data_IF_428090140710
#
_entry.id   IF_428090140710
#
_cell.length_a   1.000
_cell.length_b   1.000
_cell.length_c   1.000
_cell.angle_alpha   90.00
_cell.angle_beta   90.00
_cell.angle_gamma   90.00
#
_symmetry.space_group_name_H-M   'P 1'
#
loop_
_entity.id
_entity.type
_entity.pdbx_description
1 polymer ?
#
# COMPACT_ATOMS: atom_id res chain seq x y z
N UNK A 1 23.78 -27.91 10.47
CA UNK A 1 23.64 -25.98 11.15
C UNK A 1 22.41 -25.11 10.04
N UNK A 2 21.39 -25.62 10.59
CA UNK A 2 19.46 -25.15 9.53
C UNK A 2 18.82 -25.11 10.31
N UNK A 3 18.42 -23.89 10.35
CA UNK A 3 16.85 -23.46 10.36
C UNK A 3 16.25 -22.71 11.87
N UNK A 4 17.35 -21.00 11.91
CA UNK A 4 16.23 -20.17 13.04
C UNK A 4 15.43 -19.32 12.31
N UNK A 5 14.22 -19.36 11.73
CA UNK A 5 13.41 -18.79 10.92
C UNK A 5 11.82 -19.26 11.31
N UNK A 6 11.66 -19.01 12.44
CA UNK A 6 10.04 -19.48 13.22
C UNK A 6 8.83 -18.24 12.58
N UNK A 7 9.17 -17.74 11.20
CA UNK A 7 7.90 -17.06 10.86
C UNK A 7 6.74 -17.94 10.62
N UNK A 8 5.77 -17.67 11.32
CA UNK A 8 4.25 -17.91 10.94
C UNK A 8 3.97 -18.54 9.68
N UNK A 9 3.62 -19.59 9.11
CA UNK A 9 3.72 -20.00 8.09
C UNK A 9 1.60 -19.78 7.78
N UNK A 10 1.65 -19.14 6.70
CA UNK A 10 0.39 -18.55 6.42
C UNK A 10 -0.17 -20.13 5.44
N UNK A 11 0.00 -21.41 5.45
CA UNK A 11 0.19 -22.48 4.67
C UNK A 11 -1.22 -23.03 4.34
N UNK A 12 -1.99 -22.55 5.58
CA UNK A 12 -3.59 -23.18 5.25
C UNK A 12 -4.37 -21.89 4.50
N UNK A 13 -4.09 -20.37 4.60
CA UNK A 13 -4.35 -19.46 4.15
C UNK A 13 -5.00 -19.92 2.36
N UNK A 14 -3.95 -20.50 0.96
CA UNK A 14 -4.37 -20.42 0.16
C UNK A 14 -5.47 -21.61 -0.12
N UNK A 15 -5.85 -22.38 0.67
CA UNK A 15 -6.91 -23.15 0.92
C UNK A 15 -8.48 -22.68 1.49
N UNK A 16 -8.05 -22.25 2.84
CA UNK A 16 -9.14 -21.58 3.81
C UNK A 16 -9.56 -20.31 3.55
N UNK A 17 -8.80 -19.57 2.87
CA UNK A 17 -8.63 -18.04 2.94
C UNK A 17 -8.43 -17.44 3.74
N UNK A 18 -8.85 -16.31 3.83
CA UNK A 18 -8.79 -15.01 5.64
C UNK A 18 -9.50 -15.39 6.39
N UNK A 19 -9.29 -16.99 7.26
CA UNK A 19 -10.77 -17.46 7.77
C UNK A 19 -9.90 -17.63 9.18
N UNK A 20 -10.98 -17.65 10.52
CA UNK A 20 -10.47 -18.26 11.63
C UNK A 20 -9.67 -19.32 11.74
N UNK A 21 -10.19 -20.25 10.32
CA UNK A 21 -9.32 -21.89 10.99
C UNK A 21 -7.59 -21.57 10.22
N UNK A 22 -7.56 -20.77 9.58
CA UNK A 22 -6.64 -20.13 9.31
C UNK A 22 -5.76 -19.40 10.43
N UNK A 23 -6.44 -18.46 11.28
CA UNK A 23 -6.04 -17.96 12.15
C UNK A 23 -5.61 -18.92 13.31
N UNK A 24 -6.17 -20.21 13.84
CA UNK A 24 -5.87 -21.07 14.29
C UNK A 24 -4.55 -21.88 14.31
N UNK A 25 -4.33 -22.12 12.70
CA UNK A 25 -3.24 -22.36 12.27
C UNK A 25 -2.10 -22.16 12.46
N UNK A 26 -2.07 -20.56 11.75
CA UNK A 26 -0.91 -19.74 12.21
C UNK A 26 -0.28 -19.20 13.77
N UNK A 27 -1.48 -19.80 14.66
CA UNK A 27 -1.50 -19.84 16.01
C UNK A 27 -1.03 -21.43 16.44
N UNK A 28 -0.84 -22.19 15.67
CA UNK A 28 -0.06 -23.47 16.35
C UNK A 28 1.32 -23.38 15.32
N UNK A 29 1.30 -22.65 14.60
CA UNK A 29 3.01 -22.96 13.42
C UNK A 29 3.60 -21.84 14.29
N UNK A 30 3.07 -20.88 14.61
CA UNK A 30 4.15 -19.54 15.30
C UNK A 30 4.44 -20.07 17.16
N UNK A 31 4.05 -20.82 17.40
CA UNK A 31 3.92 -21.01 19.24
C UNK A 31 3.21 -19.96 19.91
N UNK A 32 2.59 -19.17 19.42
CA UNK A 32 2.27 -17.81 19.91
C UNK A 32 1.06 -18.54 21.02
N UNK A 33 0.70 -17.85 22.07
CA UNK A 33 -0.24 -18.36 22.82
C UNK A 33 -1.61 -17.72 22.59
N UNK A 34 -2.49 -18.82 22.28
CA UNK A 34 -3.70 -18.39 21.65
C UNK A 34 -4.36 -17.68 22.35
N UNK A 35 -4.88 -17.37 23.78
CA UNK A 35 -5.15 -15.58 24.23
C UNK A 35 -4.34 -14.54 23.82
N UNK A 36 -2.35 -14.45 23.38
CA UNK A 36 -2.21 -13.18 22.97
C UNK A 36 -2.41 -13.15 21.58
N UNK A 37 -2.77 -13.99 21.29
CA UNK A 37 -3.04 -14.14 19.74
C UNK A 37 -4.61 -13.66 19.16
N UNK A 38 -5.29 -14.12 20.06
CA UNK A 38 -6.79 -13.35 19.95
C UNK A 38 -6.71 -12.08 20.59
N UNK A 39 -5.84 -11.61 21.30
CA UNK A 39 -5.81 -10.27 21.69
C UNK A 39 -5.69 -9.25 20.78
N UNK A 40 -4.97 -9.78 19.51
CA UNK A 40 -3.85 -9.34 18.98
C UNK A 40 -4.95 -9.47 17.21
N UNK A 41 -5.37 -10.31 17.13
CA UNK A 41 -6.57 -10.54 16.32
C UNK A 41 -7.96 -10.85 16.35
N UNK A 42 -8.73 -9.91 16.92
CA UNK A 42 -9.60 -9.86 17.12
C UNK A 42 -10.94 -10.03 17.19
N UNK A 43 -10.61 -9.93 15.52
CA UNK A 43 -11.77 -9.79 14.22
C UNK A 43 -11.64 -11.43 13.58
N UNK A 44 -10.69 -12.33 14.11
CA UNK A 44 -9.85 -13.43 13.32
C UNK A 44 -8.97 -12.95 12.45
N UNK A 45 -9.13 -13.90 10.94
CA UNK A 45 -9.11 -14.13 9.22
C UNK A 45 -8.81 -12.64 9.14
N UNK A 46 -9.21 -11.63 9.39
CA UNK A 46 -9.34 -10.29 8.69
C UNK A 46 -8.62 -9.80 9.85
N UNK A 47 -8.25 -9.78 10.41
CA UNK A 47 -7.26 -8.44 10.95
C UNK A 47 -5.85 -9.72 10.87
N UNK A 48 -5.86 -10.87 10.94
CA UNK A 48 -4.53 -11.30 9.85
C UNK A 48 -4.12 -10.82 8.90
N UNK A 49 -5.15 -10.63 7.86
CA UNK A 49 -4.93 -10.61 6.42
C UNK A 49 -4.39 -9.17 6.47
N UNK A 50 -5.04 -8.16 7.35
CA UNK A 50 -4.36 -6.59 7.71
C UNK A 50 -2.94 -6.66 7.87
N UNK A 51 -2.70 -7.50 8.67
CA UNK A 51 -1.18 -7.83 9.14
C UNK A 51 -0.44 -8.30 8.31
N UNK A 52 -1.14 -8.75 7.76
CA UNK A 52 -0.55 -9.51 6.43
C UNK A 52 -0.10 -8.60 5.48
N UNK A 53 -0.81 -7.88 4.71
CA UNK A 53 -1.01 -6.63 4.31
C UNK A 53 0.34 -5.24 4.84
N UNK A 54 0.02 -4.75 6.04
CA UNK A 54 1.17 -4.20 6.72
C UNK A 54 2.79 -4.36 6.49
N UNK A 55 2.84 -5.81 7.04
CA UNK A 55 3.74 -6.79 6.67
C UNK A 55 4.89 -6.14 4.94
N UNK A 56 3.69 -6.78 4.45
CA UNK A 56 4.51 -6.14 2.72
C UNK A 56 4.95 -4.69 2.94
N UNK A 57 3.94 -4.01 3.37
CA UNK A 57 4.72 -2.58 2.84
C UNK A 57 5.57 -2.37 4.23
N UNK A 58 5.87 -2.87 5.27
CA UNK A 58 7.30 -2.68 5.91
C UNK A 58 7.85 -3.34 5.22
N UNK A 59 7.98 -4.07 4.69
CA UNK A 59 9.06 -5.18 4.24
C UNK A 59 9.89 -4.12 2.85
N UNK A 60 8.38 -3.58 1.73
CA UNK A 60 8.78 -2.75 0.67
C UNK A 60 9.75 -1.36 1.15
N UNK A 61 9.39 -0.94 2.45
CA UNK A 61 10.25 0.23 2.85
C UNK A 61 11.30 0.07 3.22
N UNK A 62 11.68 -1.01 4.03
CA UNK A 62 12.90 -1.78 4.19
C UNK A 62 13.87 -1.93 3.03
N UNK A 63 13.30 -2.40 2.16
CA UNK A 63 13.82 -3.04 0.74
C UNK A 63 14.13 -1.28 0.01
N UNK A 64 13.33 -0.53 -0.42
CA UNK A 64 13.66 0.75 -0.59
C UNK A 64 14.61 1.54 0.03
N UNK A 65 14.79 1.73 1.55
CA UNK A 65 15.81 2.24 1.96
C UNK A 65 16.95 1.43 1.74
N UNK A 66 17.12 -0.03 1.31
CA UNK A 66 18.66 -0.11 0.98
C UNK A 66 18.65 -0.13 -0.64
N UNK A 67 17.99 0.22 -1.03
CA UNK A 67 18.26 0.68 -2.60
C UNK A 67 19.11 1.60 -3.08
N UNK A 68 19.83 2.10 -3.71
CA UNK A 68 20.42 3.27 -4.27
C UNK A 68 19.14 3.62 -5.46
N UNK A 69 19.05 4.90 -4.94
CA UNK A 69 18.19 5.67 -5.73
C UNK A 69 18.07 7.12 -6.97
N UNK A 70 20.07 7.20 -6.65
CA UNK A 70 20.09 8.49 -6.83
C UNK A 70 20.16 8.61 -8.73
N UNK A 71 20.22 7.54 -8.79
CA UNK A 71 20.61 7.24 -10.82
C UNK A 71 18.68 7.31 -11.37
N UNK A 72 18.23 7.11 -10.12
CA UNK A 72 16.65 6.98 -10.62
C UNK A 72 15.99 8.04 -11.42
N UNK A 73 15.01 8.61 -12.05
CA UNK A 73 13.78 9.76 -12.52
C UNK A 73 12.77 9.40 -11.24
N UNK A 74 12.26 10.09 -10.63
CA UNK A 74 11.25 10.30 -9.63
C UNK A 74 9.91 9.14 -9.99
N UNK A 75 9.70 9.09 -11.16
CA UNK A 75 9.22 8.08 -11.83
C UNK A 75 9.41 7.00 -11.42
N UNK A 76 10.23 6.71 -12.10
CA UNK A 76 10.97 5.28 -11.83
C UNK A 76 11.14 5.20 -10.56
N UNK A 77 11.74 5.63 -9.67
CA UNK A 77 11.67 5.61 -8.10
C UNK A 77 9.95 5.02 -7.33
N UNK A 78 8.66 5.80 -8.34
CA UNK A 78 7.86 5.18 -7.27
C UNK A 78 7.45 3.83 -8.04
N UNK A 79 7.63 3.54 -9.44
CA UNK A 79 7.71 2.30 -10.16
C UNK A 79 8.30 1.20 -9.12
N UNK A 80 9.46 1.74 -9.31
CA UNK A 80 10.63 0.84 -8.12
C UNK A 80 9.51 0.39 -6.71
N UNK A 81 9.61 1.31 -6.34
CA UNK A 81 8.53 1.14 -4.57
C UNK A 81 7.40 0.01 -4.77
N UNK A 82 6.35 0.54 -6.34
CA UNK A 82 5.57 -0.63 -6.09
C UNK A 82 6.04 -1.72 -6.51
N UNK A 83 6.70 -2.00 -7.41
CA UNK A 83 7.64 -3.39 -7.71
C UNK A 83 7.84 -4.54 -6.66
N UNK A 84 8.98 -3.80 -5.35
CA UNK A 84 8.97 -4.09 -4.30
C UNK A 84 7.89 -4.60 -3.55
N UNK A 85 6.97 -3.58 -3.67
CA UNK A 85 5.63 -3.81 -2.83
C UNK A 85 5.52 -4.93 -3.24
N UNK A 86 4.86 -5.42 -4.40
CA UNK A 86 4.69 -6.62 -5.25
C UNK A 86 5.42 -8.25 -4.75
N UNK A 87 6.71 -7.33 -5.05
CA UNK A 87 7.70 -8.22 -4.92
C UNK A 87 8.22 -9.24 -3.53
N UNK A 88 7.45 -8.29 -2.44
CA UNK A 88 7.37 -8.49 -0.97
C UNK A 88 6.48 -9.65 -0.80
N UNK A 89 5.90 -9.79 -1.32
CA UNK A 89 4.48 -11.03 -1.28
C UNK A 89 5.25 -12.78 -1.64
N UNK A 90 5.40 -13.09 -0.53
CA UNK A 90 5.81 -14.80 -0.54
C UNK A 90 5.03 -15.66 -1.46
N UNK A 91 3.45 -15.32 -1.64
CA UNK A 91 2.50 -16.20 -2.45
C UNK A 91 1.40 -15.40 -2.69
N UNK A 92 1.19 -15.87 -3.87
CA UNK A 92 0.03 -14.59 -5.53
C UNK A 92 -1.17 -14.97 -4.55
N UNK A 93 -1.49 -16.67 -4.17
CA UNK A 93 -2.74 -16.98 -3.98
C UNK A 93 -3.00 -15.87 -2.34
N UNK A 94 -2.47 -15.76 -1.32
CA UNK A 94 -2.71 -15.02 -0.45
C UNK A 94 -3.74 -13.78 -0.66
N UNK A 95 -2.75 -12.66 -1.86
CA UNK A 95 -3.12 -11.40 -2.21
C UNK A 95 -4.36 -11.54 -2.95
N UNK A 96 -4.51 -12.97 -3.89
CA UNK A 96 -5.92 -13.17 -4.03
C UNK A 96 -6.93 -13.32 -3.65
N UNK A 97 -6.63 -14.48 -2.24
CA UNK A 97 -8.05 -13.96 -1.11
C UNK A 97 -8.17 -12.95 -0.57
N UNK A 98 -6.72 -12.12 -0.27
CA UNK A 98 -7.16 -10.69 0.11
C UNK A 98 -8.09 -9.97 -0.36
N UNK A 99 -7.61 -9.64 -1.66
CA UNK A 99 -8.56 -9.03 -2.76
C UNK A 99 -10.04 -9.42 -2.87
N UNK A 100 -10.14 -10.78 -2.75
CA UNK A 100 -11.59 -10.78 -2.64
C UNK A 100 -12.47 -10.74 -1.32
N UNK A 101 -12.05 -11.06 -0.33
CA UNK A 101 -12.41 -10.48 1.17
C UNK A 101 -12.52 -9.24 1.25
N UNK A 102 -11.48 -8.43 0.88
CA UNK A 102 -11.68 -7.12 0.95
C UNK A 102 -12.89 -6.02 0.07
N UNK A 103 -12.88 -7.05 -1.34
CA UNK A 103 -14.07 -6.31 -2.25
C UNK A 103 -15.35 -6.91 -1.71
N UNK A 104 -15.72 -7.15 -0.47
CA UNK A 104 -17.17 -7.29 -0.04
C UNK A 104 -17.40 -5.88 0.53
N UNK A 105 -18.40 -5.78 0.69
CA UNK A 105 -18.56 -4.04 0.86
C UNK A 105 -18.88 -4.62 2.31
N UNK A 106 -18.84 -4.78 3.11
CA UNK A 106 -18.76 -4.85 4.51
C UNK A 106 -16.91 -4.38 5.23
N UNK A 107 -16.30 -5.12 4.07
CA UNK A 107 -14.80 -4.75 4.20
C UNK A 107 -13.92 -4.05 3.47
N UNK A 108 -14.92 -3.03 2.30
CA UNK A 108 -14.29 -2.62 1.07
C UNK A 108 -13.78 -1.34 2.03
N UNK A 109 -14.14 -0.44 2.80
CA UNK A 109 -13.80 0.28 3.25
C UNK A 109 -12.11 0.44 4.42
N UNK A 110 -11.77 -1.14 4.53
CA UNK A 110 -10.54 -1.42 5.03
C UNK A 110 -9.60 -1.64 3.96
N UNK A 111 -10.18 -2.05 2.56
CA UNK A 111 -9.23 -2.54 1.68
C UNK A 111 -8.93 -1.84 1.34
N UNK A 112 -9.66 -0.36 0.62
CA UNK A 112 -9.53 0.89 0.59
C UNK A 112 -8.56 1.66 1.58
N UNK A 113 -8.59 1.36 2.43
CA UNK A 113 -7.70 2.19 3.75
C UNK A 113 -6.22 1.64 3.82
N UNK A 114 -5.96 0.30 3.41
CA UNK A 114 -4.84 -0.50 3.10
C UNK A 114 -4.21 -0.10 1.78
N UNK A 115 -4.77 -0.34 1.42
CA UNK A 115 -4.18 0.37 -0.25
C UNK A 115 -4.05 1.81 -0.26
N UNK A 116 -4.59 2.79 0.30
CA UNK A 116 -4.19 4.13 0.73
C UNK A 116 -2.96 4.32 1.50
N UNK A 117 -3.08 3.40 2.26
CA UNK A 117 -1.69 3.30 3.27
C UNK A 117 -0.76 2.96 2.63
N UNK A 118 -0.66 1.98 1.90
CA UNK A 118 0.56 1.86 0.81
C UNK A 118 1.03 2.64 0.11
N UNK A 119 0.11 3.57 -0.50
CA UNK A 119 0.40 4.69 -1.19
C UNK A 119 1.07 6.03 -0.41
N UNK A 120 0.25 5.99 0.25
CA UNK A 120 1.38 7.05 1.61
C UNK A 120 2.41 6.58 2.42
N UNK A 121 2.67 5.02 2.35
CA UNK A 121 3.89 5.02 2.65
C UNK A 121 5.00 4.97 1.86
N UNK A 122 4.91 4.53 0.53
CA UNK A 122 5.94 4.90 -0.64
C UNK A 122 6.39 6.51 -0.93
N UNK A 123 5.08 7.59 -0.86
CA UNK A 123 4.88 8.66 -0.72
C UNK A 123 6.58 9.34 -0.14
N UNK A 124 5.92 8.65 1.52
CA UNK A 124 6.68 9.05 3.10
C UNK A 124 8.16 8.51 2.67
N UNK A 125 8.04 6.85 2.25
CA UNK A 125 9.70 6.52 1.75
C UNK A 125 10.23 7.32 0.87
N UNK A 126 9.39 7.22 0.08
CA UNK A 126 10.68 8.88 -1.03
C UNK A 126 10.51 10.24 -0.87
N UNK A 127 10.12 10.30 0.44
CA UNK A 127 10.67 12.05 0.83
C UNK A 127 9.22 12.76 0.62
N UNK A 128 8.27 12.57 0.35
CA UNK A 128 7.09 13.31 -0.21
C UNK A 128 6.70 14.50 1.02
N UNK A 129 6.48 15.79 0.89
CA UNK A 129 6.72 16.62 2.08
C UNK A 129 5.31 17.49 1.87
N UNK A 130 4.49 17.57 0.89
CA UNK A 130 3.06 18.08 0.91
C UNK A 130 1.98 17.85 1.99
N UNK A 131 1.81 19.04 2.03
CA UNK A 131 0.58 19.44 3.33
C UNK A 131 -0.12 20.18 2.96
N UNK A 132 -0.77 19.44 1.35
CA UNK A 132 -1.91 20.84 1.00
C UNK A 132 -2.39 19.52 0.38
N UNK A 133 -4.03 20.06 -0.72
CA UNK A 133 -4.61 19.52 -1.59
C UNK A 133 -3.31 18.12 -2.42
N UNK A 134 -2.12 18.90 -2.87
CA UNK A 134 -1.18 17.62 -3.29
C UNK A 134 -1.14 16.13 -2.55
N UNK A 135 -1.03 16.40 -1.14
CA UNK A 135 -1.35 15.09 -0.60
C UNK A 135 -2.12 14.00 -0.66
N UNK A 136 -3.27 14.60 -0.81
CA UNK A 136 -4.27 13.67 -1.40
C UNK A 136 -4.28 13.68 -2.57
N UNK A 137 -4.14 14.60 -3.56
CA UNK A 137 -4.11 13.73 -5.02
C UNK A 137 -3.06 12.77 -5.43
N UNK A 138 -1.76 13.08 -4.94
CA UNK A 138 -1.09 11.70 -4.98
C UNK A 138 -1.11 10.75 -4.38
N UNK A 139 -1.78 10.65 -3.59
CA UNK A 139 -2.00 9.53 -2.70
C UNK A 139 -2.99 8.24 -3.27
N UNK A 140 -4.31 9.33 -4.04
CA UNK A 140 -5.54 9.06 -4.85
C UNK A 140 -4.96 8.56 -5.63
N UNK A 141 -4.63 9.09 -6.53
CA UNK A 141 -4.13 8.84 -7.95
C UNK A 141 -3.17 7.14 -8.02
N UNK A 142 -1.69 7.54 -7.14
CA UNK A 142 -1.16 5.89 -6.42
C UNK A 142 -1.73 5.18 -6.29
N UNK A 143 -2.80 5.69 -5.37
CA UNK A 143 -4.06 4.46 -4.93
C UNK A 143 -4.82 3.54 -5.85
N UNK A 144 -5.13 4.33 -6.80
CA UNK A 144 -5.36 3.82 -8.37
C UNK A 144 -4.13 2.95 -8.89
N UNK A 145 -3.54 3.77 -9.01
CA UNK A 145 -1.99 2.68 -9.97
C UNK A 145 -2.07 1.41 -9.30
N UNK A 146 -1.30 1.44 -7.96
CA UNK A 146 -0.95 0.25 -7.47
C UNK A 146 -2.76 -0.64 -7.13
N UNK A 147 -3.50 -0.37 -7.05
CA UNK A 147 -4.49 -1.24 -7.25
C UNK A 147 -4.71 -1.92 -8.52
N UNK A 148 -5.37 -0.91 -9.33
CA UNK A 148 -5.19 -2.09 -10.94
C UNK A 148 -3.88 -2.12 -10.83
N UNK A 149 -2.69 -2.21 -10.96
CA UNK A 149 -1.46 -3.35 -10.81
C UNK A 149 -1.57 -4.38 -10.25
N UNK A 150 -1.99 -4.41 -9.09
CA UNK A 150 -1.88 -5.78 -8.23
C UNK A 150 -3.29 -6.51 -8.83
N UNK A 151 -4.44 -6.06 -9.47
CA UNK A 151 -5.02 -6.76 -10.09
C UNK A 151 -4.53 -7.22 -11.66
N UNK A 152 -3.90 -6.85 -11.99
CA UNK A 152 -3.14 -7.21 -13.38
C UNK A 152 -2.39 -8.22 -12.82
N UNK A 153 -1.50 -7.80 -12.05
CA UNK A 153 -0.30 -8.96 -11.56
C UNK A 153 -1.38 -10.61 -11.00
N UNK A 154 -2.28 -10.24 -10.41
CA UNK A 154 -2.79 -11.83 -10.19
C UNK A 154 -3.31 -12.13 -11.33
N UNK A 155 -3.48 -11.83 -12.20
CA UNK A 155 -3.72 -12.86 -13.75
C UNK A 155 -2.45 -12.68 -14.48
N UNK A 156 -1.37 -12.23 -14.46
CA UNK A 156 0.11 -12.33 -15.32
C UNK A 156 0.70 -13.53 -15.09
N UNK A 157 1.04 -14.47 -16.25
CA UNK A 157 1.47 -15.53 -16.10
C UNK A 157 3.00 -15.18 -17.51
N UNK A 158 3.39 -13.75 -17.47
CA UNK A 158 4.17 -13.64 -17.93
C UNK A 158 5.62 -14.02 -17.52
N UNK A 159 6.85 -14.41 -17.93
CA UNK A 159 8.45 -14.45 -17.66
C UNK A 159 8.32 -13.37 -16.42
N UNK A 160 8.96 -13.37 -14.88
CA UNK A 160 9.04 -12.41 -14.30
C UNK A 160 8.48 -11.06 -14.03
N UNK A 161 6.85 -11.79 -14.21
CA UNK A 161 5.64 -10.45 -14.43
C UNK A 161 5.84 -9.58 -15.50
N UNK A 162 6.62 -9.62 -17.04
CA UNK A 162 6.94 -8.68 -17.32
C UNK A 162 6.15 -7.96 -17.95
N UNK A 163 4.96 -8.40 -18.22
CA UNK A 163 3.34 -7.97 -18.74
C UNK A 163 3.03 -6.49 -17.50
N UNK A 164 2.94 -7.37 -16.54
CA UNK A 164 2.85 -6.11 -15.02
C UNK A 164 3.61 -5.43 -15.07
N UNK A 165 5.40 -5.30 -15.30
CA UNK A 165 5.77 -3.83 -15.17
C UNK A 165 5.60 -3.26 -16.18
N UNK A 166 5.22 -3.75 -17.90
CA UNK A 166 4.93 -2.73 -18.69
C UNK A 166 3.80 -1.79 -18.31
N UNK A 167 2.57 -2.84 -17.98
CA UNK A 167 1.38 -1.89 -17.16
C UNK A 167 1.85 -1.26 -16.44
N UNK A 168 2.46 -1.24 -15.16
CA UNK A 168 2.63 -0.18 -14.11
C UNK A 168 3.32 0.94 -14.97
N UNK A 169 4.46 0.72 -15.81
CA UNK A 169 5.20 2.17 -16.89
C UNK A 169 4.17 2.77 -17.32
N UNK A 170 3.35 1.53 -17.45
CA UNK A 170 2.28 2.38 -18.82
C UNK A 170 1.04 3.84 -18.01
N UNK A 171 0.63 2.83 -16.58
CA UNK A 171 -0.10 4.04 -15.34
C UNK A 171 0.50 4.95 -15.59
N UNK A 172 1.68 4.90 -14.37
CA UNK A 172 2.55 5.80 -14.44
C UNK A 172 2.59 6.82 -15.58
N UNK A 173 2.83 6.44 -16.00
CA UNK A 173 2.70 7.56 -17.72
C UNK A 173 1.64 8.36 -17.73
N UNK A 174 0.14 7.72 -17.34
CA UNK A 174 -0.67 8.65 -17.51
C UNK A 174 -1.25 9.39 -16.78
N UNK A 175 -0.60 9.10 -15.27
CA UNK A 175 -0.91 9.96 -14.27
C UNK A 175 0.11 11.11 -14.55
N UNK A 176 1.10 11.34 -15.41
CA UNK A 176 2.20 12.42 -15.60
C UNK A 176 1.51 13.49 -16.59
N UNK A 177 0.34 12.47 -17.82
CA UNK A 177 -0.56 13.22 -18.49
C UNK A 177 -1.17 14.36 -17.95
N UNK A 178 -2.08 13.59 -16.78
CA UNK A 178 -3.39 13.85 -15.82
C UNK A 178 -2.67 15.11 -15.45
N UNK A 179 -1.18 15.35 -14.87
CA UNK A 179 -0.59 16.44 -14.52
C UNK A 179 0.15 17.42 -15.73
N UNK A 180 0.11 17.12 -16.55
CA UNK A 180 0.11 18.13 -17.64
C UNK A 180 -0.68 18.68 -18.10
N UNK A 181 -2.07 17.90 -18.24
CA UNK A 181 -3.43 18.89 -18.44
C UNK A 181 -3.37 19.40 -17.27
N UNK A 182 -3.56 19.07 -15.98
CA UNK A 182 -4.34 20.20 -15.26
C UNK A 182 -3.23 21.10 -15.29
N UNK A 183 -1.87 21.20 -15.21
CA UNK A 183 -0.88 22.56 -15.30
C UNK A 183 -1.12 23.49 -16.74
N UNK A 184 -1.89 22.89 -17.95
CA UNK A 184 -2.20 23.62 -19.27
C UNK A 184 -3.40 24.29 -18.75
N UNK A 185 -4.31 23.56 -17.99
CA UNK A 185 -5.82 24.07 -17.84
C UNK A 185 -5.36 24.95 -16.51
N UNK A 186 -4.65 24.85 -15.73
CA UNK A 186 -4.31 26.52 -14.68
C UNK A 186 -3.49 27.56 -15.21
N UNK A 187 -2.67 27.65 -16.27
CA UNK A 187 -1.93 28.72 -17.19
C UNK A 187 -3.21 29.04 -18.07
N UNK A 188 -3.80 28.42 -18.88
CA UNK A 188 -5.12 29.47 -19.52
C UNK A 188 -5.94 30.20 -18.59
N UNK A 189 -6.44 31.84 -19.16
CA UNK A 189 -7.09 32.73 -18.47
C UNK A 189 -8.50 32.16 -18.25
N UNK A 190 -8.99 31.19 -19.17
CA UNK A 190 -10.65 30.42 -18.84
C UNK A 190 -10.27 30.13 -17.53
N UNK A 191 -9.46 29.09 -17.37
CA UNK A 191 -9.29 27.80 -16.93
C UNK A 191 -9.05 28.21 -15.16
N UNK A 192 -8.24 29.79 -15.37
CA UNK A 192 -7.68 30.06 -13.91
C UNK A 192 -9.22 30.51 -12.93
N UNK A 193 -10.22 31.77 -14.54
CA UNK A 193 -11.28 32.14 -13.69
C UNK A 193 -12.86 30.66 -13.13
N UNK A 194 -12.77 29.62 -13.77
CA UNK A 194 -13.51 28.87 -13.62
C UNK A 194 -12.66 28.05 -12.29
N UNK A 195 -11.59 27.82 -12.36
CA UNK A 195 -10.82 27.21 -10.96
C UNK A 195 -10.70 28.37 -10.13
N UNK A 196 -10.77 29.77 -9.75
CA UNK A 196 -10.84 30.66 -9.02
C UNK A 196 -11.80 30.13 -7.44
N UNK A 197 -12.34 29.88 -7.35
CA UNK A 197 -13.78 29.73 -6.22
C UNK A 197 -13.31 28.53 -5.74
N UNK A 198 -13.40 27.22 -6.65
CA UNK A 198 -12.90 25.68 -5.69
C UNK A 198 -11.49 25.53 -5.44
N UNK A 199 -10.24 26.59 -6.17
CA UNK A 199 -9.38 26.64 -5.37
C UNK A 199 -9.16 27.39 -4.27
N UNK A 200 -9.91 28.25 -3.74
CA UNK A 200 -9.72 28.60 -2.66
C UNK A 200 -10.50 28.33 -1.46
N UNK A 201 -11.34 27.54 -1.75
CA UNK A 201 -11.79 26.11 -0.69
C UNK A 201 -11.21 25.48 -0.33
N UNK A 202 -9.55 24.86 -1.24
CA UNK A 202 -8.73 23.68 -1.14
C UNK A 202 -7.67 24.19 -0.66
N UNK A 203 -7.43 25.27 -0.39
CA UNK A 203 -6.63 25.84 0.32
C UNK A 203 -6.72 26.02 1.65
N UNK A 204 -7.96 25.66 2.21
CA UNK A 204 -7.87 25.31 3.57
C UNK A 204 -7.69 24.21 3.83
N UNK A 205 -7.50 23.42 3.00
CA UNK A 205 -7.16 21.48 3.64
C UNK A 205 -6.21 21.13 3.73
N UNK A 206 -6.26 20.77 5.22
CA UNK A 206 -4.74 20.65 5.46
C UNK A 206 -4.64 19.01 5.85
N UNK A 207 -3.71 18.47 5.70
CA UNK A 207 -3.24 17.06 5.64
C UNK A 207 -3.79 16.38 7.70
N UNK A 208 -4.30 15.65 7.90
CA UNK A 208 -4.74 15.39 9.39
C UNK A 208 -2.91 15.18 9.91
N UNK A 209 -3.18 16.24 11.17
CA UNK A 209 -1.99 15.58 12.57
C UNK A 209 -2.28 14.86 13.26
N UNK A 210 -2.00 13.63 13.57
CA UNK A 210 -1.45 12.75 14.64
C UNK A 210 -1.00 13.47 15.45
N UNK A 211 -1.15 13.90 16.48
CA UNK A 211 -0.65 14.34 17.68
C UNK A 211 0.13 13.50 18.51
N UNK A 212 2.01 13.75 18.47
CA UNK A 212 2.83 12.93 18.89
C UNK A 212 2.52 12.29 20.41
N UNK A 213 1.99 12.83 20.97
CA UNK A 213 1.95 13.15 22.34
C UNK A 213 0.42 11.82 22.89
N UNK A 214 0.04 11.16 21.85
CA UNK A 214 -1.69 10.21 22.18
C UNK A 214 -0.62 9.33 23.37
N UNK A 215 -1.41 8.85 24.58
CA UNK A 215 -0.94 7.56 25.35
C UNK A 215 -1.35 6.20 24.39
N UNK A 216 -0.35 6.00 24.60
CA UNK A 216 -0.02 4.24 24.16
C UNK A 216 1.29 3.86 22.87
N UNK A 217 1.43 5.45 22.09
CA UNK A 217 2.71 5.32 20.93
C UNK A 217 4.07 4.87 21.83
N UNK A 218 4.31 3.73 21.56
CA UNK A 218 5.70 3.39 21.95
C UNK A 218 6.58 4.29 20.86
N UNK A 219 7.66 5.33 21.75
CA UNK A 219 8.43 5.79 20.44
C UNK A 219 9.33 4.87 20.05
N UNK A 220 9.48 4.69 18.50
CA UNK A 220 10.77 4.07 18.12
C UNK A 220 12.27 4.64 18.25
N UNK A 221 12.53 4.72 19.45
CA UNK A 221 14.04 5.19 19.99
C UNK A 221 14.99 5.23 19.13
N UNK A 222 14.97 4.00 17.85
CA UNK A 222 16.13 4.34 17.18
C UNK A 222 15.64 4.62 15.75
N UNK A 223 16.36 5.74 15.24
CA UNK A 223 16.35 6.42 13.91
C UNK A 223 17.74 6.43 13.35
#
# INVERSE_FOLDING_TARGET
>A
MERSGSGCRLGACPFDGWSEATLRAAIADSGCAPALARALFPRGGIDLAVAYHLRGDRMMRDALGASDLSAMRFRDKVAHAVRLRLEAVGERELVRRGTTLFALPQHAAEGAKLIWGTADAIWVALGDTARDFSWYSKRATLSAVYGSTVLYWLGDDSTGNQATWDFLDRRIGDVMQIEKAKAAIKDNALGKALLAGPAKLMEKWRVPTVPDDLPGRMMDRFR
#
